data_IF_847161004622
#
_entry.id   IF_847161004622
#
_cell.length_a   1.000
_cell.length_b   1.000
_cell.length_c   1.000
_cell.angle_alpha   90.00
_cell.angle_beta   90.00
_cell.angle_gamma   90.00
#
_symmetry.space_group_name_H-M   'P 1'
#
loop_
_entity.id
_entity.type
_entity.pdbx_description
1 polymer ?
#
# COMPACT_ATOMS: atom_id res chain seq x y z
N UNK A 1 80.74 24.50 59.33
CA UNK A 1 81.95 23.79 58.68
C UNK A 1 80.89 21.80 58.67
N UNK A 2 80.58 21.57 57.80
CA UNK A 2 81.24 21.52 56.62
C UNK A 2 79.73 21.23 55.74
N UNK A 3 79.43 22.39 54.50
CA UNK A 3 79.64 21.89 52.95
C UNK A 3 79.77 20.39 52.60
N UNK A 4 78.83 20.24 51.44
CA UNK A 4 78.62 19.39 50.46
C UNK A 4 77.59 19.50 49.82
N UNK A 5 77.73 20.20 48.56
CA UNK A 5 77.39 19.74 47.40
C UNK A 5 76.10 19.31 46.87
N UNK A 6 75.17 20.45 46.45
CA UNK A 6 74.09 19.86 45.37
C UNK A 6 74.85 19.04 44.12
N UNK A 7 74.16 17.69 43.57
CA UNK A 7 74.46 17.38 42.41
C UNK A 7 72.61 16.92 41.85
N UNK A 8 72.81 17.91 40.76
CA UNK A 8 71.96 18.06 39.51
C UNK A 8 71.86 16.35 39.31
N UNK A 9 71.19 15.71 38.96
CA UNK A 9 70.94 14.55 38.22
C UNK A 9 69.51 14.42 37.46
N UNK A 10 68.98 15.09 36.44
CA UNK A 10 68.08 14.78 35.51
C UNK A 10 68.64 13.78 34.74
N UNK A 11 67.86 12.74 34.81
CA UNK A 11 67.44 11.60 33.36
C UNK A 11 65.99 11.28 33.43
N UNK A 12 65.54 11.04 32.33
CA UNK A 12 64.56 10.35 31.50
C UNK A 12 63.29 10.11 32.51
N UNK A 13 62.39 10.90 32.07
CA UNK A 13 60.62 10.28 32.41
C UNK A 13 60.28 9.11 31.48
N UNK A 14 59.94 7.76 32.15
CA UNK A 14 59.49 6.69 31.29
C UNK A 14 58.05 7.06 30.75
N UNK A 15 57.98 7.34 29.20
CA UNK A 15 56.71 7.01 28.59
C UNK A 15 55.89 6.41 29.41
N UNK A 16 54.10 6.54 29.30
CA UNK A 16 53.08 6.22 28.70
C UNK A 16 53.11 4.64 28.41
N UNK A 17 52.91 3.50 28.48
CA UNK A 17 52.05 2.60 27.21
C UNK A 17 51.21 1.92 28.16
N UNK A 18 49.89 2.86 28.35
CA UNK A 18 48.61 1.89 28.52
C UNK A 18 47.84 0.79 27.58
N UNK A 19 48.23 -0.08 28.15
CA UNK A 19 47.54 -1.34 27.74
C UNK A 19 46.12 -1.30 27.50
N UNK A 20 45.63 -0.22 26.54
CA UNK A 20 44.03 0.09 26.42
C UNK A 20 43.59 -1.77 25.25
N UNK A 21 42.93 -2.37 25.81
CA UNK A 21 42.00 -3.26 24.97
C UNK A 21 42.12 -2.29 23.23
N UNK A 22 42.99 -3.31 22.61
CA UNK A 22 42.46 -3.30 21.28
C UNK A 22 41.65 -4.47 20.71
N UNK A 23 40.16 -3.75 20.81
CA UNK A 23 39.46 -4.26 20.25
C UNK A 23 39.40 -3.83 18.39
N UNK A 24 39.72 -3.96 17.96
CA UNK A 24 39.78 -3.50 16.67
C UNK A 24 40.40 -4.39 15.12
N UNK A 25 39.52 -5.39 15.05
CA UNK A 25 39.01 -4.81 13.42
C UNK A 25 37.60 -5.02 13.42
N UNK A 26 36.41 -3.59 13.62
CA UNK A 26 35.27 -3.71 12.48
C UNK A 26 35.71 -3.75 11.16
N UNK A 27 36.00 -4.86 10.50
CA UNK A 27 35.92 -4.90 9.10
C UNK A 27 34.63 -3.79 8.58
N UNK A 28 35.12 -2.85 7.55
CA UNK A 28 34.72 -2.05 6.60
C UNK A 28 33.70 -2.73 6.28
N UNK A 29 32.43 -3.07 6.54
CA UNK A 29 31.24 -3.50 5.61
C UNK A 29 31.81 -2.58 4.03
N UNK A 30 31.90 -3.99 2.83
CA UNK A 30 32.14 -3.65 1.58
C UNK A 30 30.81 -2.61 1.36
N UNK A 31 31.15 -1.59 0.32
CA UNK A 31 29.88 -0.60 -0.14
C UNK A 31 28.98 -1.35 -0.62
N UNK A 32 28.14 -2.74 -0.42
CA UNK A 32 27.58 -3.16 -0.63
C UNK A 32 26.66 -4.04 0.80
N UNK A 33 27.19 -3.84 1.14
CA UNK A 33 26.39 -4.16 3.08
C UNK A 33 25.62 -3.26 3.50
N UNK A 34 24.43 -3.67 4.40
CA UNK A 34 24.05 -2.56 5.13
C UNK A 34 22.96 -3.45 6.18
N UNK A 35 22.71 -2.56 7.04
CA UNK A 35 21.64 -3.13 8.31
C UNK A 35 20.31 -2.02 8.38
N UNK A 36 20.62 -1.36 7.79
CA UNK A 36 19.07 -0.38 7.67
C UNK A 36 19.22 0.64 6.45
N UNK A 37 18.31 1.18 5.97
CA UNK A 37 18.11 1.66 4.73
C UNK A 37 18.83 3.13 4.66
N UNK A 38 18.92 3.36 5.63
CA UNK A 38 20.01 4.64 5.93
C UNK A 38 21.61 4.34 5.66
N UNK A 39 21.93 3.30 5.19
CA UNK A 39 23.25 2.74 5.14
C UNK A 39 23.60 2.62 3.66
N UNK A 40 22.29 3.15 2.22
CA UNK A 40 22.43 2.62 1.14
C UNK A 40 22.01 4.17 0.29
N UNK A 41 22.57 4.26 -0.27
CA UNK A 41 22.23 5.32 -1.37
C UNK A 41 21.31 6.05 -1.46
N UNK A 42 21.16 7.25 -1.93
CA UNK A 42 20.12 7.63 -2.61
C UNK A 42 19.16 7.07 -3.58
N UNK A 43 17.75 6.24 -3.54
CA UNK A 43 17.51 5.58 -4.07
C UNK A 43 17.71 4.14 -4.07
N UNK A 44 17.95 3.62 -2.96
CA UNK A 44 18.29 2.20 -2.45
C UNK A 44 17.76 1.82 -1.17
N UNK A 45 17.58 0.90 -0.96
CA UNK A 45 16.91 -0.11 0.29
C UNK A 45 18.04 -1.09 1.00
N UNK A 46 17.94 -1.60 2.20
CA UNK A 46 18.77 -2.31 2.70
C UNK A 46 17.56 -4.04 2.35
N UNK A 47 18.11 -5.14 1.81
CA UNK A 47 17.15 -5.99 1.91
C UNK A 47 18.18 -7.10 2.10
N UNK A 48 18.05 -7.66 2.79
CA UNK A 48 18.54 -9.23 3.59
C UNK A 48 20.31 -8.87 3.62
N UNK A 49 20.72 -7.94 3.97
CA UNK A 49 21.93 -6.91 4.14
C UNK A 49 22.92 -7.07 2.69
N UNK A 50 22.01 -6.65 1.86
CA UNK A 50 22.76 -6.17 0.52
C UNK A 50 21.90 -4.98 0.03
N UNK A 51 22.34 -3.49 -0.24
CA UNK A 51 21.87 -2.31 -1.00
C UNK A 51 21.26 -2.80 -2.10
N UNK A 52 20.11 -2.70 -2.52
CA UNK A 52 19.02 -3.30 -3.85
C UNK A 52 18.38 -1.53 -4.29
N UNK A 53 18.95 -1.40 -5.32
CA UNK A 53 17.83 -0.54 -6.08
C UNK A 53 16.35 -0.02 -5.64
N UNK A 54 16.58 0.73 -4.73
CA UNK A 54 14.84 1.31 -4.92
C UNK A 54 14.49 1.18 -5.57
N UNK A 55 13.27 0.22 -6.18
CA UNK A 55 12.81 0.00 -7.91
C UNK A 55 11.12 0.72 -8.00
N UNK A 56 11.43 1.58 -6.62
CA UNK A 56 9.76 2.36 -6.97
C UNK A 56 10.21 3.48 -8.48
N UNK A 57 11.62 4.04 -8.59
CA UNK A 57 11.72 4.56 -9.78
C UNK A 57 13.06 3.65 -10.80
N UNK A 58 12.86 2.76 -11.23
CA UNK A 58 13.81 1.99 -12.33
C UNK A 58 12.95 1.92 -13.59
N UNK A 59 11.66 3.15 -13.60
CA UNK A 59 11.29 3.20 -14.91
C UNK A 59 11.03 4.33 -15.91
N UNK A 60 12.11 5.07 -15.43
CA UNK A 60 12.29 6.28 -16.16
C UNK A 60 13.33 6.05 -17.36
N UNK A 61 12.74 6.09 -18.64
CA UNK A 61 12.57 6.28 -20.02
C UNK A 61 12.01 5.40 -20.75
N UNK A 62 10.56 6.33 -21.81
CA UNK A 62 10.34 6.03 -22.70
C UNK A 62 9.07 5.20 -23.44
N UNK A 63 7.95 6.53 -23.56
CA UNK A 63 6.28 5.89 -23.94
C UNK A 63 5.74 7.30 -24.26
N UNK A 64 5.96 7.99 -24.92
CA UNK A 64 4.89 9.00 -25.53
C UNK A 64 3.92 8.05 -26.38
N UNK A 65 2.81 8.12 -25.45
CA UNK A 65 1.07 7.63 -25.36
C UNK A 65 0.22 8.12 -24.19
N UNK A 66 -0.71 8.41 -24.56
CA UNK A 66 -1.45 9.05 -23.70
C UNK A 66 -2.14 7.59 -22.27
N UNK A 67 -1.75 8.59 -21.36
CA UNK A 67 -3.13 8.19 -20.29
C UNK A 67 -2.92 6.67 -19.38
N UNK A 68 -2.47 6.52 -18.10
CA UNK A 68 -2.38 5.94 -17.22
C UNK A 68 -1.20 5.67 -16.55
N UNK A 69 -1.05 6.01 -15.66
CA UNK A 69 -0.09 6.05 -14.59
C UNK A 69 0.33 4.40 -14.24
N UNK A 70 1.68 4.17 -14.82
CA UNK A 70 2.83 3.31 -14.20
C UNK A 70 3.51 3.27 -13.26
N UNK A 71 2.38 2.27 -12.20
CA UNK A 71 3.70 2.25 -10.83
C UNK A 71 3.07 1.07 -10.32
N UNK A 72 3.58 -0.27 -10.02
CA UNK A 72 2.64 -1.48 -10.04
C UNK A 72 3.01 -0.78 -8.46
N UNK A 73 2.17 -1.64 -7.74
CA UNK A 73 1.80 -1.45 -6.12
C UNK A 73 1.31 -3.15 -5.41
N UNK A 74 1.67 -2.62 -4.13
CA UNK A 74 1.15 -4.10 -3.34
C UNK A 74 0.09 -3.14 -2.19
N UNK A 75 -0.25 -2.47 -2.57
CA UNK A 75 -1.12 -1.50 -1.40
C UNK A 75 -1.71 -0.02 -2.23
N UNK A 76 -3.05 0.69 -1.63
CA UNK A 76 -3.61 2.03 -2.12
C UNK A 76 -2.29 2.67 -1.54
N UNK A 77 -1.47 2.59 -0.75
CA UNK A 77 0.05 3.67 -0.44
C UNK A 77 0.68 4.14 -1.29
N UNK A 78 1.29 2.94 -2.18
CA UNK A 78 1.69 2.60 -3.07
C UNK A 78 1.59 3.69 -4.38
N UNK A 79 0.14 4.08 -4.50
CA UNK A 79 -0.19 5.20 -5.50
C UNK A 79 -0.47 6.13 -5.14
N UNK A 80 0.51 7.45 -6.11
CA UNK A 80 0.43 8.89 -5.98
C UNK A 80 -0.95 9.63 -5.54
N UNK A 81 -1.70 9.07 -6.33
CA UNK A 81 -3.44 9.49 -6.20
C UNK A 81 -4.23 7.72 -7.18
N UNK A 82 -4.77 7.35 -6.02
CA UNK A 82 -4.83 5.75 -6.72
C UNK A 82 -5.93 4.92 -6.03
N UNK A 83 -5.97 3.55 -6.40
CA UNK A 83 -5.79 2.65 -5.55
C UNK A 83 -4.97 1.43 -6.46
N UNK A 84 -4.80 0.44 -5.64
CA UNK A 84 -3.80 -0.48 -6.37
C UNK A 84 -4.97 -1.68 -6.05
N UNK A 85 -4.67 -1.96 -7.86
CA UNK A 85 -5.32 -3.45 -8.36
C UNK A 85 -5.14 -4.23 -9.29
N UNK A 86 -4.30 -5.41 -8.15
CA UNK A 86 -3.90 -6.22 -8.73
C UNK A 86 -3.03 -6.34 -9.12
N UNK A 87 -2.42 -5.51 -8.67
CA UNK A 87 -0.68 -4.92 -8.62
C UNK A 87 -0.37 -3.54 -9.90
N UNK A 88 -1.54 -2.96 -10.28
CA UNK A 88 -1.52 -2.25 -10.67
C UNK A 88 -2.11 -0.67 -10.16
N UNK A 89 -1.76 0.77 -10.38
CA UNK A 89 -2.62 2.08 -9.82
C UNK A 89 -3.48 2.37 -10.81
N UNK A 90 -4.49 2.05 -10.33
CA UNK A 90 -5.95 2.92 -10.90
C UNK A 90 -5.97 4.47 -10.45
N UNK A 91 -6.28 5.71 -10.74
CA UNK A 91 -7.10 6.74 -10.61
C UNK A 91 -8.34 6.21 -10.34
N UNK A 92 -8.48 6.85 -8.87
CA UNK A 92 -10.26 6.80 -8.13
C UNK A 92 -10.87 7.51 -8.63
N UNK A 93 -11.82 6.91 -8.55
CA UNK A 93 -13.60 7.51 -9.41
C UNK A 93 -14.11 7.98 -8.99
N UNK A 94 -13.27 8.57 -7.56
CA UNK A 94 -14.76 9.44 -6.42
C UNK A 94 -13.72 9.78 -5.12
N UNK A 95 -14.32 10.68 -4.62
CA UNK A 95 -13.29 11.31 -3.42
C UNK A 95 -14.17 10.11 -2.07
N UNK A 96 -13.40 10.03 -1.15
CA UNK A 96 -14.03 9.38 -0.10
C UNK A 96 -15.39 10.02 0.42
N UNK A 97 -16.75 9.08 0.62
CA UNK A 97 -17.71 10.04 1.09
C UNK A 97 -18.65 10.62 0.50
N UNK A 98 -17.98 10.85 -0.84
CA UNK A 98 -18.44 11.80 -1.85
C UNK A 98 -20.04 10.75 -2.31
N UNK A 99 -20.97 11.09 -2.28
CA UNK A 99 -22.07 10.68 -2.65
C UNK A 99 -22.90 11.65 -4.06
N UNK A 100 -23.70 10.45 -5.21
CA UNK A 100 -24.21 10.64 -6.05
C UNK A 100 -25.52 10.44 -6.15
N UNK A 101 -26.71 10.57 -6.72
CA UNK A 101 -27.54 9.89 -7.32
C UNK A 101 -27.79 8.67 -8.38
N UNK A 102 -28.15 7.81 -7.47
CA UNK A 102 -28.31 6.60 -9.03
C UNK A 102 -29.73 6.30 -8.73
N UNK A 103 -29.90 5.22 -10.14
CA UNK A 103 -31.26 4.35 -10.20
C UNK A 103 -30.70 2.89 -10.78
N UNK A 104 -32.29 2.58 -10.93
CA UNK A 104 -32.65 1.19 -11.17
C UNK A 104 -33.86 0.74 -11.67
N UNK A 105 -33.77 0.15 -12.09
CA UNK A 105 -35.49 -0.90 -12.43
C UNK A 105 -36.74 -0.32 -11.74
N UNK A 106 -36.01 -0.65 -10.31
CA UNK A 106 -37.07 -0.39 -9.88
C UNK A 106 -36.81 1.12 -8.44
N UNK A 107 -35.93 1.82 -9.20
CA UNK A 107 -36.47 2.85 -8.68
C UNK A 107 -34.77 3.73 -8.17
N UNK A 108 -35.25 5.23 -7.21
CA UNK A 108 -34.15 6.06 -7.47
C UNK A 108 -33.28 5.43 -5.69
N UNK A 109 -31.82 6.40 -5.68
CA UNK A 109 -31.13 5.47 -4.75
C UNK A 109 -30.09 6.88 -5.00
N UNK A 110 -28.76 6.38 -4.33
CA UNK A 110 -27.87 6.74 -3.83
C UNK A 110 -26.85 6.08 -3.73
N UNK A 111 -25.10 6.57 -4.70
CA UNK A 111 -23.82 5.67 -4.20
C UNK A 111 -23.23 6.23 -3.25
N UNK A 112 -22.47 5.94 -2.20
CA UNK A 112 -21.69 6.49 -1.75
C UNK A 112 -20.31 5.81 -2.20
N UNK A 113 -19.26 7.13 -1.90
CA UNK A 113 -17.76 6.45 -2.35
C UNK A 113 -17.09 5.83 -1.00
N UNK A 114 -16.31 4.37 -1.45
CA UNK A 114 -15.91 3.69 -0.55
C UNK A 114 -14.27 3.43 -0.66
N UNK A 115 -13.14 3.62 -0.62
CA UNK A 115 -11.98 3.20 -1.29
C UNK A 115 -11.42 3.37 -2.30
N UNK A 116 -12.18 4.79 -2.92
CA UNK A 116 -11.79 5.42 -3.97
C UNK A 116 -12.93 4.79 -5.54
N UNK A 117 -14.01 4.29 -4.86
CA UNK A 117 -14.73 3.59 -5.57
C UNK A 117 -16.01 3.48 -5.51
N UNK A 118 -17.34 3.90 -6.47
CA UNK A 118 -18.58 4.16 -5.93
C UNK A 118 -18.86 2.40 -5.51
N UNK A 119 -19.99 2.50 -4.05
CA UNK A 119 -20.37 1.40 -3.89
C UNK A 119 -21.76 1.12 -4.74
N UNK A 120 -22.37 -0.09 -4.65
CA UNK A 120 -23.76 -0.57 -5.27
C UNK A 120 -25.21 0.70 -4.66
N UNK A 121 -25.60 1.14 -5.83
CA UNK A 121 -27.03 2.28 -5.68
C UNK A 121 -27.60 1.58 -4.06
N UNK A 122 -28.31 2.24 -3.50
CA UNK A 122 -28.94 1.56 -2.78
C UNK A 122 -30.34 1.48 -2.89
N UNK A 123 -30.59 2.07 -4.23
CA UNK A 123 -31.73 1.52 -5.03
C UNK A 123 -32.22 0.23 -5.01
N UNK A 124 -33.64 -0.37 -4.94
CA UNK A 124 -33.56 -1.74 -5.11
C UNK A 124 -33.49 -2.20 -6.44
N UNK A 125 -32.50 -3.71 -5.96
CA UNK A 125 -32.37 -4.43 -7.35
C UNK A 125 -33.04 -5.20 -7.69
N UNK A 126 -33.52 -5.01 -9.02
CA UNK A 126 -34.66 -6.50 -9.80
C UNK A 126 -34.14 -7.63 -9.33
N UNK A 127 -34.70 -8.37 -9.02
CA UNK A 127 -34.61 -9.83 -8.52
C UNK A 127 -35.83 -10.29 -9.49
N UNK A 128 -35.68 -11.64 -9.87
CA UNK A 128 -36.66 -12.69 -10.39
C UNK A 128 -37.90 -12.76 -9.75
N UNK A 129 -39.04 -12.51 -10.48
CA UNK A 129 -39.85 -12.87 -10.24
C UNK A 129 -41.06 -13.92 -8.89
N UNK A 130 -41.00 -13.46 -7.87
CA UNK A 130 -41.88 -14.61 -6.75
C UNK A 130 -43.17 -14.39 -6.94
N UNK A 131 -43.64 -15.49 -7.59
CA UNK A 131 -45.29 -15.42 -7.95
C UNK A 131 -45.68 -15.85 -6.49
N UNK A 132 -46.91 -15.25 -7.19
CA UNK A 132 -47.80 -14.85 -5.94
C UNK A 132 -47.99 -14.15 -4.70
N UNK A 133 -46.87 -13.60 -4.67
CA UNK A 133 -46.54 -11.70 -3.60
C UNK A 133 -46.99 -11.06 -4.03
N UNK A 134 -47.39 -10.65 -5.03
CA UNK A 134 -48.49 -9.50 -5.35
C UNK A 134 -47.53 -8.30 -5.79
N UNK A 135 -46.38 -8.62 -6.04
CA UNK A 135 -45.22 -7.53 -6.41
C UNK A 135 -44.75 -7.67 -7.91
N UNK A 136 -44.04 -6.37 -7.85
CA UNK A 136 -43.27 -6.28 -9.38
C UNK A 136 -41.44 -6.94 -8.86
N UNK A 137 -41.11 -7.64 -8.57
CA UNK A 137 -39.59 -8.11 -7.75
C UNK A 137 -39.13 -7.70 -9.12
N UNK A 138 -38.92 -7.94 -10.66
CA UNK A 138 -38.55 -7.46 -11.47
C UNK A 138 -38.15 -5.98 -12.02
N UNK A 139 -39.33 -5.19 -11.73
CA UNK A 139 -39.07 -4.11 -11.63
C UNK A 139 -39.90 -3.81 -13.34
N UNK A 140 -40.08 -4.71 -14.13
CA UNK A 140 -40.60 -4.48 -15.58
C UNK A 140 -41.41 -3.70 -15.92
N UNK A 141 -42.13 -4.03 -14.59
CA UNK A 141 -43.97 -2.94 -15.01
C UNK A 141 -44.99 -4.16 -14.79
N UNK A 142 -44.93 -5.37 -14.81
CA UNK A 142 -45.90 -5.98 -14.64
C UNK A 142 -45.67 -6.94 -13.26
N UNK A 143 -46.79 -6.93 -12.32
CA UNK A 143 -46.79 -8.24 -11.43
C UNK A 143 -47.27 -9.22 -11.47
N UNK A 144 -46.16 -10.34 -10.93
CA UNK A 144 -46.27 -11.75 -10.73
C UNK A 144 -46.08 -12.37 -12.17
N UNK A 145 -45.10 -11.89 -13.31
CA UNK A 145 -44.99 -12.23 -14.70
C UNK A 145 -43.69 -13.62 -14.75
N UNK A 146 -43.92 -13.78 -15.81
CA UNK A 146 -42.54 -14.78 -15.96
C UNK A 146 -43.41 -16.43 -15.20
N UNK A 147 -43.95 -15.99 -14.57
CA UNK A 147 -44.34 -17.42 -13.49
C UNK A 147 -44.60 -18.46 -14.44
N UNK A 148 -44.07 -19.43 -14.67
CA UNK A 148 -44.24 -20.57 -15.79
C UNK A 148 -44.55 -22.07 -14.67
N UNK A 149 -45.91 -21.97 -15.06
CA UNK A 149 -46.81 -23.20 -14.80
C UNK A 149 -46.60 -23.10 -12.68
N UNK A 150 -47.52 -22.48 -12.19
CA UNK A 150 -48.70 -23.09 -11.50
C UNK A 150 -49.95 -21.97 -11.12
N UNK A 151 -51.16 -22.27 -11.81
CA UNK A 151 -52.06 -21.32 -10.90
C UNK A 151 -52.41 -21.50 -9.64
N UNK A 152 -52.78 -20.42 -8.87
CA UNK A 152 -53.72 -20.64 -7.69
C UNK A 152 -54.85 -21.71 -7.73
N UNK A 153 -54.64 -22.82 -7.21
CA UNK A 153 -55.46 -24.08 -6.70
C UNK A 153 -54.84 -25.29 -7.90
N UNK A 154 -53.73 -25.45 -8.25
CA UNK A 154 -53.25 -26.14 -8.74
C UNK A 154 -52.44 -26.98 -8.23
N UNK A 155 -53.20 -28.45 -7.88
CA UNK A 155 -52.82 -29.31 -7.22
C UNK A 155 -52.16 -30.75 -7.43
N UNK A 156 -50.75 -31.17 -7.73
CA UNK A 156 -49.82 -32.67 -7.95
C UNK A 156 -51.30 -33.40 -8.28
N UNK A 157 -51.20 -34.67 -9.19
CA UNK A 157 -52.10 -35.32 -9.16
C UNK A 157 -51.66 -36.89 -8.49
#
# INVERSE_FOLDING_TARGET
MNAHLARVLRLAAPAFVLWLSACTTAETPSASECLEDGHCNAGERCVSGACTPNRVDAGGQGGAGGGGGGTTCRTDSDCRDGRCVDGECFANQCAEGAERPCSSDCGDGTQTCRGGVWRPCTAQQAVAEICGDGRDNDCNGTIDDNCGGCSNGDERP
#
